data_IF_608507401874
#
_entry.id   IF_608507401874
#
_cell.length_a   1.000
_cell.length_b   1.000
_cell.length_c   1.000
_cell.angle_alpha   90.00
_cell.angle_beta   90.00
_cell.angle_gamma   90.00
#
_symmetry.space_group_name_H-M   'P 1'
#
loop_
_entity.id
_entity.type
_entity.pdbx_description
1 polymer ?
#
# COMPACT_ATOMS: atom_id res chain seq x y z
N UNK A 1 13.09 58.49 19.12
CA UNK A 1 14.27 57.42 19.74
C UNK A 1 13.92 56.17 20.68
N UNK A 2 12.77 55.28 20.62
CA UNK A 2 12.33 54.86 21.41
C UNK A 2 11.40 53.34 20.59
N UNK A 3 12.90 52.30 21.05
CA UNK A 3 12.11 50.64 20.53
C UNK A 3 11.34 50.51 20.55
N UNK A 4 10.32 49.44 19.83
CA UNK A 4 9.37 48.85 20.49
C UNK A 4 9.26 47.97 19.23
N UNK A 5 10.26 46.56 18.86
CA UNK A 5 10.55 45.92 17.91
C UNK A 5 10.65 44.63 19.16
N UNK A 6 9.33 44.17 19.11
CA UNK A 6 9.59 41.96 19.31
C UNK A 6 8.29 42.25 20.17
N UNK A 7 7.11 41.41 19.85
CA UNK A 7 6.76 40.20 20.21
C UNK A 7 5.24 40.04 19.30
N UNK A 8 5.28 39.70 18.03
CA UNK A 8 4.88 39.26 16.90
C UNK A 8 5.51 37.84 16.58
N UNK A 9 6.59 37.01 17.07
CA UNK A 9 7.29 36.01 16.39
C UNK A 9 7.00 34.59 16.39
N UNK A 10 6.03 34.39 17.02
CA UNK A 10 5.53 32.50 18.25
C UNK A 10 4.67 32.20 17.92
N UNK A 11 3.49 32.72 16.87
CA UNK A 11 1.67 32.43 17.09
C UNK A 11 2.27 31.38 15.89
N UNK A 12 2.39 30.90 15.03
CA UNK A 12 2.54 30.21 13.40
C UNK A 12 2.93 28.64 13.64
N UNK A 13 3.57 28.47 14.96
CA UNK A 13 4.09 26.99 14.26
C UNK A 13 3.66 25.60 14.25
N UNK A 14 2.38 25.58 14.89
CA UNK A 14 1.89 24.50 15.61
C UNK A 14 1.32 22.74 14.73
N UNK A 15 0.58 23.82 14.01
CA UNK A 15 -0.50 22.27 13.14
C UNK A 15 0.61 21.63 11.67
N UNK A 16 1.56 22.47 11.40
CA UNK A 16 2.44 22.07 10.37
C UNK A 16 3.75 21.48 10.92
N UNK A 17 4.23 21.84 11.66
CA UNK A 17 5.08 20.65 12.43
C UNK A 17 4.61 19.47 12.83
N UNK A 18 3.57 19.52 13.24
CA UNK A 18 2.99 18.27 14.14
C UNK A 18 2.84 17.79 12.74
N UNK A 19 2.52 17.96 11.27
CA UNK A 19 2.11 17.21 10.26
C UNK A 19 2.96 16.50 9.28
N UNK A 20 3.89 17.49 9.42
CA UNK A 20 5.52 16.91 9.06
C UNK A 20 6.28 16.13 9.78
N UNK A 21 6.04 16.05 10.89
CA UNK A 21 6.40 15.18 11.81
C UNK A 21 5.71 13.81 11.61
N UNK A 22 5.02 13.86 11.08
CA UNK A 22 3.77 12.46 10.98
C UNK A 22 4.28 12.15 10.01
N UNK A 23 4.24 12.71 8.91
CA UNK A 23 4.70 12.00 7.50
C UNK A 23 5.76 11.56 7.53
N UNK A 24 6.96 12.37 8.28
CA UNK A 24 8.51 11.73 8.87
C UNK A 24 8.14 10.51 8.82
N UNK A 25 7.04 10.04 10.04
CA UNK A 25 7.41 8.48 10.36
C UNK A 25 6.02 7.88 10.03
N UNK A 26 5.36 8.26 9.16
CA UNK A 26 4.73 7.18 8.34
C UNK A 26 6.01 6.82 7.06
N UNK A 27 6.60 8.04 6.11
CA UNK A 27 7.65 7.29 5.90
C UNK A 27 8.85 6.51 6.49
N UNK A 28 9.25 6.82 7.44
CA UNK A 28 10.50 5.97 8.36
C UNK A 28 10.04 4.22 8.33
N UNK A 29 8.66 4.47 8.93
CA UNK A 29 7.84 3.18 8.83
C UNK A 29 7.54 2.33 7.23
N UNK A 30 7.31 2.85 6.25
CA UNK A 30 7.25 2.15 5.35
C UNK A 30 8.84 2.07 4.86
N UNK A 31 10.35 2.70 5.38
CA UNK A 31 11.57 2.44 4.88
C UNK A 31 11.60 0.94 6.12
N UNK A 32 10.97 1.02 7.19
CA UNK A 32 11.40 -0.22 7.83
C UNK A 32 10.77 -1.28 7.24
N UNK A 33 9.59 -0.90 6.47
CA UNK A 33 8.95 -2.26 5.45
C UNK A 33 10.17 -2.75 4.57
N UNK A 34 10.75 -1.55 3.94
CA UNK A 34 12.20 -1.92 3.03
C UNK A 34 13.25 -2.86 3.60
N UNK A 35 13.32 -2.41 4.39
CA UNK A 35 14.79 -3.10 5.29
C UNK A 35 14.32 -4.89 5.77
N UNK A 36 13.09 -4.42 6.52
CA UNK A 36 12.78 -6.32 6.48
C UNK A 36 12.54 -7.19 4.74
N UNK A 37 11.98 -6.51 3.85
CA UNK A 37 12.08 -6.78 2.39
C UNK A 37 13.08 -7.95 2.27
N UNK A 38 14.45 -6.14 1.76
CA UNK A 38 16.02 -6.46 1.95
C UNK A 38 16.38 -7.44 2.86
N UNK A 39 16.43 -7.67 4.33
CA UNK A 39 17.20 -8.70 5.00
C UNK A 39 16.00 -10.20 4.09
N UNK A 40 15.08 -10.22 3.59
CA UNK A 40 14.33 -11.63 3.52
C UNK A 40 15.12 -11.80 2.02
N UNK A 41 15.52 -10.74 1.05
CA UNK A 41 16.05 -10.77 -0.48
C UNK A 41 17.33 -11.06 0.01
N UNK A 42 17.95 -10.96 0.46
CA UNK A 42 19.28 -11.67 1.10
C UNK A 42 19.27 -12.93 1.53
N UNK A 43 18.80 -13.45 1.68
CA UNK A 43 18.47 -15.56 2.20
C UNK A 43 18.74 -15.77 0.53
N UNK A 44 20.21 -16.79 1.07
CA UNK A 44 20.69 -17.63 0.03
C UNK A 44 19.99 -18.18 -0.99
N UNK A 45 18.49 -18.24 -0.44
CA UNK A 45 17.50 -19.56 -1.16
C UNK A 45 16.54 -18.53 -1.66
N UNK A 46 16.71 -17.23 -1.71
CA UNK A 46 16.09 -16.32 -2.56
C UNK A 46 17.00 -16.04 -3.58
N UNK A 47 18.22 -15.34 -3.25
CA UNK A 47 19.48 -14.97 -4.60
C UNK A 47 19.26 -16.18 -5.44
N UNK A 48 19.33 -17.25 -5.23
CA UNK A 48 20.02 -18.14 -6.21
C UNK A 48 18.78 -19.16 -6.73
N UNK A 49 17.47 -18.80 -6.47
CA UNK A 49 16.13 -19.34 -6.78
C UNK A 49 15.02 -18.97 -6.90
N UNK A 50 14.64 -18.22 -5.72
CA UNK A 50 12.67 -17.84 -4.95
C UNK A 50 12.95 -16.65 -6.62
N UNK A 51 13.72 -15.40 -6.53
CA UNK A 51 14.18 -14.37 -7.51
C UNK A 51 13.53 -15.14 -9.30
N UNK A 52 14.50 -15.72 -9.26
CA UNK A 52 13.72 -16.46 -11.26
C UNK A 52 12.98 -17.12 -11.25
N UNK A 53 11.97 -18.33 -10.30
CA UNK A 53 10.89 -18.71 -9.95
C UNK A 53 9.48 -17.66 -10.15
N UNK A 54 9.81 -16.55 -9.33
CA UNK A 54 9.18 -15.82 -8.89
C UNK A 54 8.75 -15.11 -10.38
N UNK A 55 10.00 -14.83 -11.13
CA UNK A 55 9.19 -14.36 -12.85
C UNK A 55 8.37 -15.11 -13.48
N UNK A 56 8.56 -16.48 -13.37
CA UNK A 56 7.66 -17.78 -13.90
C UNK A 56 6.02 -17.14 -14.26
N UNK A 57 5.87 -17.38 -15.06
CA UNK A 57 4.47 -16.66 -15.21
C UNK A 57 3.39 -18.32 -14.57
N UNK A 58 2.87 -18.06 -14.05
CA UNK A 58 1.65 -18.84 -13.34
C UNK A 58 0.53 -19.71 -14.12
N UNK A 59 -0.14 -21.30 -13.56
CA UNK A 59 -0.89 -21.79 -14.61
C UNK A 59 -1.74 -20.57 -14.53
N UNK A 60 -2.77 -20.42 -16.03
CA UNK A 60 -3.69 -20.18 -16.26
C UNK A 60 -3.51 -18.51 -16.45
N UNK A 61 -2.60 -17.96 -16.37
CA UNK A 61 -2.19 -16.52 -16.78
C UNK A 61 -2.23 -16.70 -18.62
N UNK A 62 -3.12 -15.24 -19.06
CA UNK A 62 -2.88 -15.41 -20.58
C UNK A 62 -1.79 -15.62 -21.45
N UNK A 63 -1.76 -15.70 -22.60
CA UNK A 63 -0.64 -16.32 -23.34
C UNK A 63 0.24 -14.85 -23.70
N UNK A 64 -0.20 -13.69 -23.42
CA UNK A 64 0.57 -12.44 -23.74
C UNK A 64 0.91 -12.67 -22.20
N UNK A 65 0.96 -12.71 -20.94
CA UNK A 65 1.84 -12.25 -20.55
C UNK A 65 2.82 -13.07 -20.28
N UNK A 66 2.43 -14.78 -19.91
CA UNK A 66 3.51 -15.48 -20.13
C UNK A 66 4.37 -15.45 -21.08
N UNK A 67 4.20 -14.59 -22.43
CA UNK A 67 5.12 -14.44 -23.29
C UNK A 67 6.49 -13.08 -22.87
N UNK A 68 5.43 -12.21 -21.86
CA UNK A 68 6.28 -11.17 -21.52
C UNK A 68 7.28 -11.65 -20.37
N UNK A 69 6.70 -12.42 -19.48
CA UNK A 69 7.30 -12.66 -18.52
C UNK A 69 8.61 -13.88 -18.57
N UNK A 70 8.65 -14.68 -19.65
CA UNK A 70 9.35 -15.42 -20.52
C UNK A 70 10.37 -14.90 -20.97
N UNK A 71 10.35 -13.55 -21.53
CA UNK A 71 11.28 -12.64 -22.15
C UNK A 71 12.03 -11.78 -21.14
N UNK A 72 11.07 -11.12 -20.15
CA UNK A 72 12.00 -11.15 -18.77
C UNK A 72 12.89 -11.89 -18.02
N UNK A 73 12.56 -13.13 -17.98
CA UNK A 73 13.28 -13.94 -17.43
C UNK A 73 14.48 -14.49 -18.53
N UNK A 74 14.54 -14.67 -20.24
CA UNK A 74 15.32 -14.79 -20.88
C UNK A 74 16.67 -13.26 -20.43
N UNK A 75 16.23 -12.59 -19.94
CA UNK A 75 17.45 -10.73 -20.23
C UNK A 75 18.09 -11.23 -18.93
N UNK A 76 17.08 -11.80 -17.61
CA UNK A 76 17.42 -12.15 -16.02
C UNK A 76 18.60 -13.26 -15.78
N UNK A 77 18.49 -13.90 -16.57
CA UNK A 77 19.38 -15.18 -17.18
C UNK A 77 20.34 -15.07 -18.01
N UNK A 78 20.65 -14.00 -19.52
CA UNK A 78 21.67 -13.42 -19.61
C UNK A 78 22.39 -12.14 -18.57
N UNK A 79 21.60 -11.78 -17.49
CA UNK A 79 23.02 -11.25 -16.56
C UNK A 79 23.16 -11.58 -15.49
N UNK A 80 22.46 -13.02 -15.32
CA UNK A 80 22.53 -13.85 -14.34
C UNK A 80 21.70 -13.34 -12.91
N UNK A 81 20.45 -14.60 -12.94
CA UNK A 81 19.52 -14.20 -12.21
C UNK A 81 20.13 -13.85 -10.70
N UNK A 82 21.05 -14.63 -10.02
CA UNK A 82 21.58 -13.86 -8.57
C UNK A 82 21.96 -12.31 -8.86
N UNK A 83 22.75 -12.05 -9.69
CA UNK A 83 23.44 -10.91 -9.67
C UNK A 83 22.10 -9.57 -10.26
N UNK A 84 20.70 -10.28 -10.72
CA UNK A 84 19.90 -8.98 -10.96
C UNK A 84 18.90 -9.21 -9.11
N UNK A 85 18.89 -10.36 -9.03
CA UNK A 85 18.04 -11.00 -7.29
C UNK A 85 19.02 -9.52 -6.03
N UNK A 86 20.67 -9.62 -6.48
CA UNK A 86 21.44 -8.44 -5.73
C UNK A 86 21.06 -7.49 -6.01
N UNK A 87 20.96 -6.65 -7.34
CA UNK A 87 20.80 -5.59 -7.47
C UNK A 87 19.28 -4.95 -6.99
N UNK A 88 18.50 -5.87 -6.94
CA UNK A 88 16.92 -5.87 -6.58
C UNK A 88 17.42 -4.82 -4.97
N UNK A 89 17.62 -6.16 -4.54
CA UNK A 89 17.85 -5.80 -2.57
C UNK A 89 18.24 -4.70 -2.61
N UNK A 90 19.26 -4.29 -3.34
CA UNK A 90 20.62 -2.93 -3.43
C UNK A 90 19.57 -1.82 -3.73
N UNK A 91 18.69 -1.82 -4.32
CA UNK A 91 17.90 -0.47 -5.14
C UNK A 91 16.70 -0.97 -3.38
N UNK A 92 16.17 -1.97 -2.96
CA UNK A 92 15.25 -2.08 -1.89
C UNK A 92 15.95 -1.39 -0.68
N UNK A 93 17.50 -1.87 -0.47
CA UNK A 93 18.27 -0.95 0.71
C UNK A 93 18.18 0.67 0.73
N UNK A 94 18.86 0.78 -0.51
CA UNK A 94 18.83 2.38 -1.26
C UNK A 94 17.81 3.12 -1.28
N UNK A 95 16.22 2.48 -1.12
CA UNK A 95 15.06 3.19 -1.33
C UNK A 95 14.70 2.99 0.42
N UNK A 96 15.10 1.83 1.51
CA UNK A 96 14.82 2.06 2.97
C UNK A 96 15.53 3.31 3.34
N UNK A 97 16.78 2.99 3.00
CA UNK A 97 17.77 4.11 3.45
C UNK A 97 17.13 5.41 3.39
N UNK A 98 16.67 5.72 2.46
CA UNK A 98 16.49 7.29 1.90
C UNK A 98 15.08 7.72 2.78
N UNK A 99 13.92 6.21 2.78
CA UNK A 99 12.99 6.60 3.68
C UNK A 99 13.14 6.81 5.38
N UNK A 100 13.84 5.92 5.60
CA UNK A 100 14.54 6.09 7.22
C UNK A 100 15.32 7.83 7.53
N UNK A 101 15.83 8.39 6.86
CA UNK A 101 16.47 9.01 6.71
C UNK A 101 16.47 11.00 6.00
N UNK A 102 15.07 10.71 5.31
CA UNK A 102 14.47 11.69 4.74
C UNK A 102 15.63 12.00 3.44
N UNK A 103 16.73 11.71 3.06
CA UNK A 103 18.11 11.83 2.12
C UNK A 103 16.76 11.76 1.13
N UNK A 104 17.85 12.55 -0.63
CA UNK A 104 16.98 12.19 -1.76
C UNK A 104 15.90 11.49 -1.75
N UNK A 105 15.23 11.79 -0.66
CA UNK A 105 13.54 11.62 -0.94
C UNK A 105 12.74 11.62 -1.94
N UNK A 106 13.19 12.94 -2.94
CA UNK A 106 12.51 12.94 -3.90
C UNK A 106 12.65 11.91 -5.11
N UNK A 107 14.12 12.21 -5.43
CA UNK A 107 14.65 10.98 -6.18
C UNK A 107 14.12 9.31 -6.16
N UNK A 108 14.65 9.13 -4.90
CA UNK A 108 14.55 7.62 -4.49
C UNK A 108 12.74 7.39 -4.61
N UNK A 109 12.12 8.66 -3.96
CA UNK A 109 10.48 7.92 -4.12
C UNK A 109 10.11 8.21 -6.00
N UNK A 110 10.46 8.92 -7.00
CA UNK A 110 10.55 8.41 -8.26
C UNK A 110 10.65 6.76 -9.12
N UNK A 111 12.40 6.58 -8.32
CA UNK A 111 12.69 5.26 -8.84
C UNK A 111 11.98 3.99 -7.76
N UNK A 112 11.52 4.51 -6.69
CA UNK A 112 10.26 3.45 -6.24
C UNK A 112 9.37 3.36 -6.78
N UNK A 113 8.30 4.70 -7.76
CA UNK A 113 7.28 3.97 -8.35
C UNK A 113 7.72 3.44 -9.75
N UNK A 114 8.55 3.68 -10.41
CA UNK A 114 8.64 2.99 -11.71
C UNK A 114 9.28 1.63 -11.36
N UNK A 115 10.25 1.32 -10.29
CA UNK A 115 10.85 0.02 -9.69
C UNK A 115 9.56 -0.65 -9.52
N UNK A 116 8.73 -0.28 -8.19
CA UNK A 116 7.71 -1.38 -7.92
C UNK A 116 6.98 -1.96 -8.97
N UNK A 117 6.08 -0.64 -9.55
CA UNK A 117 5.66 -1.00 -10.84
C UNK A 117 6.28 -1.88 -12.06
N UNK A 118 7.49 -1.92 -12.03
CA UNK A 118 8.05 -2.87 -12.66
C UNK A 118 8.28 -4.21 -12.30
N UNK A 119 8.60 -4.40 -11.28
CA UNK A 119 8.10 -5.71 -10.04
C UNK A 119 6.39 -5.92 -10.00
N UNK A 120 5.80 -5.34 -10.16
CA UNK A 120 4.41 -5.44 -10.31
C UNK A 120 3.60 -6.12 -11.63
N UNK A 121 4.54 -5.55 -12.55
CA UNK A 121 3.68 -6.24 -13.59
C UNK A 121 4.96 -7.42 -14.00
N UNK A 122 6.25 -8.25 -13.09
CA UNK A 122 6.97 -9.23 -13.03
C UNK A 122 6.59 -9.83 -12.13
N UNK A 123 7.46 -10.23 -11.26
CA UNK A 123 7.42 -10.56 -10.03
C UNK A 123 5.73 -10.63 -9.16
N UNK A 124 5.04 -9.81 -9.56
CA UNK A 124 3.95 -8.99 -9.16
C UNK A 124 2.68 -9.58 -9.36
N UNK A 125 3.20 -10.46 -10.77
CA UNK A 125 2.22 -10.81 -11.80
C UNK A 125 0.56 -10.27 -11.72
N UNK A 126 0.55 -9.24 -12.15
CA UNK A 126 -0.55 -8.36 -12.08
C UNK A 126 -1.04 -8.18 -10.78
N UNK A 127 -1.27 -8.89 -9.97
CA UNK A 127 -2.39 -9.46 -9.16
C UNK A 127 -3.48 -10.94 -9.56
N UNK A 128 -5.22 -10.29 -8.98
CA UNK A 128 -5.91 -10.38 -9.39
C UNK A 128 -6.68 -9.33 -10.35
N UNK A 129 -7.17 -10.31 -11.81
CA UNK A 129 -7.56 -11.65 -11.48
C UNK A 129 -6.50 -12.49 -12.48
N UNK A 130 -4.95 -11.63 -12.45
CA UNK A 130 -3.99 -12.53 -13.44
C UNK A 130 -3.54 -14.13 -12.48
N UNK A 131 -3.68 -13.27 -10.75
CA UNK A 131 -2.94 -14.69 -10.36
C UNK A 131 -5.27 -14.92 -9.40
N UNK A 132 -5.00 -17.12 -10.06
CA UNK A 132 -5.91 -17.26 -9.22
C UNK A 132 -5.99 -17.22 -8.04
N UNK A 133 -7.19 -16.73 -7.40
CA UNK A 133 -7.55 -16.22 -5.53
C UNK A 133 -6.97 -15.53 -5.05
N UNK A 134 -6.58 -14.88 -6.23
CA UNK A 134 -6.66 -12.98 -5.61
C UNK A 134 -7.51 -12.17 -6.02
N UNK A 135 -7.79 -11.56 -4.74
CA UNK A 135 -9.02 -10.51 -5.46
C UNK A 135 -8.50 -9.16 -5.33
N UNK A 136 -6.94 -8.91 -5.27
CA UNK A 136 -6.57 -7.71 -5.04
C UNK A 136 -5.56 -6.75 -6.07
N UNK A 137 -5.31 -5.91 -6.44
CA UNK A 137 -4.77 -5.96 -7.04
C UNK A 137 -2.39 -6.36 -7.14
N UNK A 138 -2.33 -6.41 -6.20
CA UNK A 138 -1.31 -7.17 -5.65
C UNK A 138 -0.38 -6.06 -4.59
N UNK A 139 0.59 -6.28 -3.50
CA UNK A 139 1.49 -5.21 -2.95
C UNK A 139 1.95 -4.15 -3.54
N UNK A 140 3.18 -4.65 -5.22
CA UNK A 140 3.55 -3.88 -5.74
C UNK A 140 3.33 -2.57 -6.19
N UNK A 141 2.01 -2.56 -6.42
CA UNK A 141 1.39 -1.70 -7.21
C UNK A 141 1.17 -0.58 -6.38
N UNK A 142 0.96 -1.39 -5.12
CA UNK A 142 0.57 -0.29 -3.74
C UNK A 142 1.39 0.63 -2.88
N UNK A 143 2.83 0.25 -3.33
CA UNK A 143 4.05 0.30 -2.82
C UNK A 143 4.77 1.86 -3.71
N UNK A 144 4.24 1.14 -5.02
CA UNK A 144 4.28 2.38 -6.21
C UNK A 144 3.28 3.73 -5.84
N UNK A 145 1.86 3.13 -5.54
CA UNK A 145 0.86 4.32 -4.69
C UNK A 145 1.63 4.97 -3.56
N UNK A 146 2.02 4.40 -2.47
CA UNK A 146 2.94 5.12 -1.12
C UNK A 146 4.07 6.06 -1.60
N UNK A 147 4.64 5.51 -2.78
CA UNK A 147 5.50 6.15 -3.28
C UNK A 147 5.03 7.52 -4.01
N UNK A 148 4.19 7.52 -4.45
CA UNK A 148 3.52 8.61 -5.38
C UNK A 148 2.71 9.82 -4.13
N UNK A 149 2.34 8.76 -3.27
CA UNK A 149 1.72 9.71 -1.65
C UNK A 149 3.01 10.45 -1.24
N UNK A 150 4.21 9.80 -1.40
CA UNK A 150 5.50 10.55 -0.87
C UNK A 150 5.74 11.74 -1.91
N UNK A 151 5.68 12.00 -3.22
CA UNK A 151 5.69 12.91 -3.80
C UNK A 151 4.77 13.90 -3.74
N UNK A 152 3.64 13.38 -3.47
CA UNK A 152 2.26 14.70 -3.65
C UNK A 152 2.79 15.44 -1.68
N UNK A 153 3.01 14.97 -1.22
CA UNK A 153 3.56 15.32 0.23
C UNK A 153 4.79 16.08 0.36
N UNK A 154 5.69 16.00 -0.70
CA UNK A 154 6.55 16.64 -0.69
C UNK A 154 6.79 18.28 -0.93
N UNK A 155 7.59 19.12 -0.27
CA UNK A 155 6.91 20.50 -0.48
C UNK A 155 8.27 20.65 -1.87
N UNK A 156 7.76 21.22 -2.64
CA UNK A 156 8.11 21.95 -3.89
C UNK A 156 9.18 23.53 -2.82
N UNK A 157 10.08 23.26 -2.71
CA UNK A 157 11.23 24.25 -1.65
C UNK A 157 11.07 25.74 -2.45
N UNK A 158 10.82 25.81 -3.76
CA UNK A 158 10.70 26.53 -4.59
C UNK A 158 10.00 28.36 -5.03
N UNK A 159 8.99 27.82 -3.83
CA UNK A 159 7.76 28.99 -3.33
C UNK A 159 8.26 29.66 -2.64
N UNK A 160 8.59 31.00 -3.30
CA UNK A 160 8.63 32.28 -2.62
C UNK A 160 7.68 32.92 -2.06
N UNK A 161 7.63 33.63 -1.04
CA UNK A 161 6.89 34.94 -0.02
C UNK A 161 5.47 35.03 -0.35
N UNK A 162 5.10 34.96 -1.47
CA UNK A 162 3.29 34.85 -2.29
C UNK A 162 2.44 34.04 -1.86
N UNK A 163 2.79 33.47 -0.91
CA UNK A 163 2.21 31.88 -1.74
C UNK A 163 1.47 30.71 -0.56
N UNK A 164 0.52 31.96 0.92
CA UNK A 164 -0.57 31.20 1.54
C UNK A 164 -1.93 30.27 0.50
N UNK A 165 -2.97 31.34 0.22
CA UNK A 165 -3.98 31.11 -0.66
C UNK A 165 -3.51 29.47 -1.73
N UNK A 166 -2.50 29.87 -2.22
CA UNK A 166 -2.17 29.21 -3.78
C UNK A 166 -1.61 28.22 -3.32
N UNK A 167 -1.17 27.71 -1.82
CA UNK A 167 -0.36 26.50 -1.22
C UNK A 167 -1.70 25.91 -0.51
N UNK A 168 -2.70 26.37 -0.06
CA UNK A 168 -3.95 25.82 -0.04
C UNK A 168 -4.94 25.05 -0.62
N UNK A 169 -4.95 25.54 -2.16
CA UNK A 169 -5.25 24.73 -3.83
C UNK A 169 -4.87 23.88 -3.87
N UNK A 170 -3.46 23.77 -3.79
CA UNK A 170 -2.75 22.84 -4.52
C UNK A 170 -2.48 21.86 -3.44
N UNK A 171 -2.39 22.28 -1.90
CA UNK A 171 -3.01 21.27 -1.08
C UNK A 171 -4.23 20.69 -1.13
N UNK A 172 -5.01 21.18 -0.99
CA UNK A 172 -6.33 20.03 -1.45
C UNK A 172 -6.32 19.49 -2.92
N UNK A 173 -5.50 20.08 -4.04
CA UNK A 173 -5.48 19.50 -5.54
C UNK A 173 -4.56 17.80 -5.15
N UNK A 174 -3.36 18.20 -4.26
CA UNK A 174 -2.21 16.82 -4.51
C UNK A 174 -3.45 15.91 -3.30
N UNK A 175 -3.92 16.44 -2.24
CA UNK A 175 -4.95 15.31 -1.24
C UNK A 175 -6.27 15.23 -2.54
N UNK A 176 -6.63 15.51 -2.99
CA UNK A 176 -8.06 15.14 -3.70
C UNK A 176 -7.05 14.00 -5.21
N UNK A 177 -5.70 14.10 -5.59
CA UNK A 177 -5.19 13.18 -6.10
C UNK A 177 -5.17 11.80 -5.41
N UNK A 178 -4.42 12.01 -4.14
CA UNK A 178 -3.70 11.01 -3.25
C UNK A 178 -5.44 10.28 -2.99
N UNK A 179 -6.05 10.21 -2.47
CA UNK A 179 -7.27 9.97 -2.52
C UNK A 179 -8.03 9.67 -3.48
N UNK A 180 -8.41 10.30 -4.90
CA UNK A 180 -8.70 9.35 -5.59
C UNK A 180 -8.21 8.47 -5.94
N UNK A 181 -6.48 8.18 -6.82
CA UNK A 181 -5.84 6.99 -6.99
C UNK A 181 -5.97 6.18 -6.25
N UNK A 182 -5.98 6.26 -4.52
CA UNK A 182 -6.54 5.00 -3.72
C UNK A 182 -7.68 4.70 -3.83
N UNK A 183 -8.52 5.40 -3.95
CA UNK A 183 -9.89 5.10 -4.20
C UNK A 183 -10.47 4.41 -5.81
N UNK A 184 -9.45 4.45 -6.40
CA UNK A 184 -9.57 3.59 -7.63
C UNK A 184 -9.06 2.20 -7.48
N UNK A 185 -8.05 2.09 -6.55
CA UNK A 185 -7.28 0.95 -6.17
C UNK A 185 -8.35 -0.04 -5.49
N UNK A 186 -9.43 0.64 -4.64
CA UNK A 186 -10.61 0.21 -3.40
C UNK A 186 -11.49 -0.39 -4.54
N UNK A 187 -11.61 0.42 -5.79
CA UNK A 187 -12.96 0.38 -6.67
C UNK A 187 -12.83 -1.13 -7.13
N UNK A 188 -11.60 -1.33 -7.61
CA UNK A 188 -10.82 -2.61 -8.20
C UNK A 188 -11.43 -3.59 -7.19
N UNK A 189 -10.47 -3.68 -6.02
CA UNK A 189 -10.89 -4.43 -4.67
C UNK A 189 -12.17 -4.82 -4.66
N UNK A 190 -13.03 -4.28 -4.74
CA UNK A 190 -14.46 -4.10 -4.41
C UNK A 190 -15.01 -4.74 -5.40
N UNK A 191 -14.61 -4.64 -6.59
CA UNK A 191 -15.43 -4.91 -8.21
C UNK A 191 -15.05 -6.71 -7.67
N UNK A 192 -13.92 -6.70 -7.47
CA UNK A 192 -14.00 -8.39 -7.75
C UNK A 192 -14.50 -9.24 -6.20
N UNK A 193 -14.99 -8.43 -4.95
CA UNK A 193 -16.16 -8.92 -3.88
C UNK A 193 -16.97 -9.38 -4.45
N UNK A 194 -17.79 -8.68 -5.48
CA UNK A 194 -18.99 -8.73 -5.79
C UNK A 194 -18.62 -9.86 -7.03
N UNK A 195 -17.83 -10.75 -8.03
CA UNK A 195 -17.92 -11.65 -8.24
C UNK A 195 -18.55 -13.67 -7.15
N UNK A 196 -19.36 -13.97 -8.15
CA UNK A 196 -19.77 -15.13 -7.30
C UNK A 196 -19.10 -16.11 -6.56
N UNK A 197 -17.75 -16.20 -7.24
CA UNK A 197 -17.03 -16.90 -6.49
C UNK A 197 -16.76 -16.24 -5.12
N UNK A 198 -16.44 -15.37 -4.73
CA UNK A 198 -16.24 -14.47 -3.50
C UNK A 198 -17.19 -14.49 -2.81
N UNK A 199 -18.22 -14.52 -2.84
CA UNK A 199 -19.36 -14.02 -2.58
C UNK A 199 -20.46 -15.86 -1.85
N UNK A 200 -19.70 -16.68 -2.66
CA UNK A 200 -20.12 -18.46 -2.19
C UNK A 200 -19.17 -18.68 -1.31
N UNK A 201 -17.84 -18.19 -1.60
CA UNK A 201 -16.33 -19.03 -0.79
C UNK A 201 -15.64 -17.72 -0.24
N UNK A 202 -16.09 -16.88 0.47
CA UNK A 202 -15.08 -15.83 1.09
C UNK A 202 -14.22 -16.65 2.62
N UNK A 203 -14.55 -17.42 3.08
CA UNK A 203 -13.83 -18.14 3.83
C UNK A 203 -12.47 -19.11 2.92
N UNK A 204 -12.91 -19.43 1.84
CA UNK A 204 -11.52 -20.24 1.29
C UNK A 204 -10.16 -18.87 1.33
N UNK A 205 -10.36 -17.62 1.51
CA UNK A 205 -9.86 -17.19 1.50
C UNK A 205 -8.59 -16.97 2.71
N UNK A 206 -9.51 -17.13 4.10
CA UNK A 206 -9.26 -17.33 5.40
C UNK A 206 -8.32 -19.03 5.50
N UNK A 207 -9.06 -19.83 4.90
CA UNK A 207 -8.90 -20.97 5.20
C UNK A 207 -7.36 -21.62 4.41
N UNK A 208 -6.89 -20.76 3.32
CA UNK A 208 -5.64 -20.45 2.70
C UNK A 208 -4.58 -19.86 3.44
N UNK A 209 -5.28 -18.67 4.44
CA UNK A 209 -3.96 -18.35 5.24
C UNK A 209 -3.56 -18.66 6.14
N UNK A 210 -4.17 -19.90 6.90
CA UNK A 210 -4.10 -20.82 7.85
C UNK A 210 -2.88 -21.61 7.44
N UNK A 211 -2.37 -22.07 6.01
CA UNK A 211 -1.40 -22.67 5.97
C UNK A 211 -0.47 -22.39 6.36
N UNK A 212 0.42 -23.40 7.10
CA UNK A 212 1.64 -23.11 7.47
C UNK A 212 2.50 -21.84 8.60
N UNK A 213 0.96 -21.79 9.08
CA UNK A 213 1.15 -20.70 10.04
C UNK A 213 1.08 -21.11 11.90
N UNK A 214 2.00 -20.35 12.40
CA UNK A 214 1.63 -21.07 13.97
C UNK A 214 0.53 -20.97 14.31
N UNK A 215 0.48 -22.47 15.50
CA UNK A 215 -1.49 -22.97 16.18
C UNK A 215 -1.80 -21.52 16.34
N UNK A 216 -1.38 -20.32 17.17
CA UNK A 216 -2.12 -19.24 17.76
C UNK A 216 -2.97 -18.33 16.45
N UNK A 217 -2.15 -18.22 15.49
CA UNK A 217 -2.50 -17.55 14.09
C UNK A 217 -3.74 -18.26 13.58
N UNK A 218 -3.51 -19.75 13.13
CA UNK A 218 -4.40 -20.34 13.23
C UNK A 218 -5.39 -20.51 13.77
N UNK A 219 -5.36 -20.53 15.20
CA UNK A 219 -6.78 -20.50 15.96
C UNK A 219 -7.62 -19.15 15.83
N UNK A 220 -6.46 -18.03 15.62
CA UNK A 220 -7.13 -16.73 15.44
C UNK A 220 -8.01 -16.46 14.27
N UNK A 221 -7.20 -16.91 13.30
CA UNK A 221 -8.12 -16.65 11.67
C UNK A 221 -9.56 -17.83 11.96
N UNK A 222 -9.18 -19.46 12.46
CA UNK A 222 -10.45 -20.10 12.41
C UNK A 222 -11.40 -19.72 13.17
N UNK A 223 -11.39 -18.62 14.52
CA UNK A 223 -12.22 -17.83 14.93
C UNK A 223 -13.27 -17.34 14.01
N UNK A 224 -12.67 -16.69 13.33
CA UNK A 224 -13.14 -15.73 12.05
C UNK A 224 -13.71 -16.67 11.00
N UNK A 225 -13.55 -18.39 10.90
CA UNK A 225 -13.77 -18.89 9.93
C UNK A 225 -15.31 -19.93 10.59
N UNK A 226 -15.26 -19.70 11.96
CA UNK A 226 -16.67 -20.32 12.77
C UNK A 226 -17.73 -18.91 12.77
N UNK A 227 -17.28 -17.76 12.64
CA UNK A 227 -18.09 -16.80 12.59
C UNK A 227 -18.69 -16.90 11.38
N UNK A 228 -17.81 -16.82 10.25
CA UNK A 228 -18.54 -16.60 8.74
C UNK A 228 -19.70 -17.92 8.45
N UNK A 229 -18.78 -19.23 9.33
CA UNK A 229 -20.09 -20.58 8.75
C UNK A 229 -21.10 -20.14 9.18
N UNK A 230 -21.01 -19.36 10.85
CA UNK A 230 -22.56 -19.34 11.76
C UNK A 230 -23.27 -18.25 11.05
N UNK A 231 -22.71 -17.12 10.49
CA UNK A 231 -23.68 -15.95 9.50
C UNK A 231 -24.15 -16.84 8.23
N UNK A 232 -23.42 -17.58 7.70
CA UNK A 232 -23.33 -17.61 6.62
C UNK A 232 -22.89 -17.25 5.48
N UNK A 233 -21.54 -17.98 4.61
CA UNK A 233 -20.58 -17.38 3.58
C UNK A 233 -21.34 -16.39 2.84
N UNK A 234 -22.53 -16.17 1.91
CA UNK A 234 -23.47 -15.33 1.40
C UNK A 234 -23.57 -14.10 2.09
N UNK A 235 -24.00 -13.96 3.21
CA UNK A 235 -24.17 -12.68 3.88
C UNK A 235 -23.07 -11.77 4.29
N UNK A 236 -21.84 -12.90 4.82
CA UNK A 236 -20.47 -12.58 4.87
C UNK A 236 -19.83 -11.84 4.35
N UNK A 237 -19.89 -12.74 1.91
CA UNK A 237 -19.18 -12.18 0.96
C UNK A 237 -19.77 -10.52 0.72
N UNK A 238 -21.40 -10.78 1.28
CA UNK A 238 -21.66 -9.21 1.12
C UNK A 238 -21.51 -8.29 1.28
N UNK A 239 -21.48 -8.58 2.79
CA UNK A 239 -21.05 -7.45 3.75
C UNK A 239 -19.79 -6.87 3.55
N UNK A 240 -18.67 -7.81 3.28
CA UNK A 240 -17.26 -7.32 2.82
C UNK A 240 -17.70 -6.58 1.60
N UNK A 241 -17.93 -7.29 0.26
CA UNK A 241 -18.43 -6.08 -1.05
C UNK A 241 -19.11 -4.97 -0.40
N UNK A 242 -20.36 -4.47 0.26
CA UNK A 242 -20.48 -3.54 0.59
C UNK A 242 -19.74 -2.97 1.38
N UNK A 243 -18.82 -3.07 2.26
CA UNK A 243 -17.81 -2.35 3.13
C UNK A 243 -16.34 -2.22 2.22
N UNK A 244 -16.19 -2.29 1.09
CA UNK A 244 -15.36 -2.22 0.43
C UNK A 244 -15.81 -1.26 -0.64
N UNK A 245 -16.50 -1.57 -1.24
CA UNK A 245 -17.89 -0.65 -2.17
C UNK A 245 -17.91 1.02 -1.33
N UNK A 246 -18.52 0.64 -0.12
CA UNK A 246 -18.46 2.39 0.44
C UNK A 246 -17.23 2.89 0.97
N UNK A 247 -15.88 2.06 0.92
CA UNK A 247 -14.26 2.85 0.67
C UNK A 247 -14.52 3.71 -0.11
N UNK A 248 -14.77 2.61 -1.03
CA UNK A 248 -14.10 3.26 -2.77
C UNK A 248 -15.11 4.50 -2.77
N UNK A 249 -16.27 4.50 -3.01
CA UNK A 249 -17.45 5.44 -3.26
C UNK A 249 -17.08 6.71 -2.45
N UNK A 250 -16.53 6.11 -1.17
CA UNK A 250 -15.83 7.28 -0.21
C UNK A 250 -15.07 7.97 -0.58
N UNK A 251 -13.83 7.46 -0.66
CA UNK A 251 -12.26 8.07 -1.39
C UNK A 251 -12.81 8.20 -2.78
N UNK A 252 -13.77 7.92 -3.52
CA UNK A 252 -13.65 8.84 -4.88
C UNK A 252 -14.52 10.16 -4.85
N UNK A 253 -15.96 9.61 -4.21
CA UNK A 253 -16.49 11.18 -3.90
C UNK A 253 -15.94 11.98 -2.93
N UNK A 254 -15.26 11.86 -2.06
CA UNK A 254 -14.94 12.61 -1.04
C UNK A 254 -16.15 12.95 0.33
N UNK A 255 -17.23 11.60 -0.21
CA UNK A 255 -18.30 11.55 0.97
C UNK A 255 -17.64 11.03 2.27
N UNK A 256 -18.05 11.88 3.40
CA UNK A 256 -17.76 10.92 4.92
C UNK A 256 -16.40 10.65 5.05
N UNK A 257 -15.76 11.40 4.95
CA UNK A 257 -14.22 10.87 4.69
C UNK A 257 -13.92 10.88 6.43
N UNK A 258 -14.23 11.67 7.43
CA UNK A 258 -13.85 11.46 8.66
C UNK A 258 -14.31 9.92 9.36
N UNK A 259 -15.05 9.17 8.89
CA UNK A 259 -16.12 8.15 9.16
C UNK A 259 -15.34 6.92 8.21
N UNK A 260 -14.68 7.20 6.86
CA UNK A 260 -14.25 6.07 5.96
C UNK A 260 -12.81 6.12 6.01
N UNK A 261 -11.96 7.21 6.66
CA UNK A 261 -10.72 6.54 6.65
C UNK A 261 -10.22 5.72 7.90
N UNK A 262 -11.03 6.18 9.15
CA UNK A 262 -10.69 5.55 10.38
C UNK A 262 -11.19 3.92 9.71
N UNK A 263 -12.52 3.60 8.78
CA UNK A 263 -13.42 2.85 8.87
C UNK A 263 -12.44 1.92 8.02
N UNK A 264 -11.76 2.40 6.81
CA UNK A 264 -10.83 2.03 5.70
C UNK A 264 -9.48 1.40 6.33
N UNK A 265 -8.66 2.27 7.60
CA UNK A 265 -8.22 1.46 8.13
C UNK A 265 -7.91 0.34 9.04
N UNK A 266 -9.13 0.68 9.86
CA UNK A 266 -9.49 -0.48 10.38
C UNK A 266 -9.58 -2.10 9.89
N UNK A 267 -10.62 -2.11 8.85
CA UNK A 267 -10.51 -2.63 7.82
C UNK A 267 -9.79 -3.48 6.96
N UNK A 268 -9.05 -2.43 6.64
CA UNK A 268 -7.45 -2.72 6.17
C UNK A 268 -6.68 -3.84 6.95
N UNK A 269 -6.63 -3.51 8.83
CA UNK A 269 -5.75 -4.31 9.72
C UNK A 269 -6.99 -5.65 9.59
N UNK A 270 -8.00 -5.58 9.32
CA UNK A 270 -8.94 -6.94 9.61
C UNK A 270 -8.52 -7.85 8.78
N UNK A 271 -8.55 -7.59 7.58
CA UNK A 271 -8.00 -8.34 6.05
C UNK A 271 -6.49 -8.86 6.78
N UNK A 272 -5.74 -7.99 7.31
CA UNK A 272 -4.33 -7.88 7.08
C UNK A 272 -4.07 -9.46 8.32
N UNK A 273 -4.66 -9.08 9.48
CA UNK A 273 -4.59 -10.34 10.26
C UNK A 273 -5.58 -11.99 10.16
N UNK A 274 -6.64 -11.67 9.03
CA UNK A 274 -7.22 -12.84 8.69
C UNK A 274 -6.61 -13.32 7.40
N UNK A 275 -7.43 -12.73 6.22
CA UNK A 275 -7.54 -13.33 4.89
C UNK A 275 -5.89 -12.98 4.58
N UNK A 276 -5.12 -12.39 5.15
CA UNK A 276 -3.49 -12.29 5.11
C UNK A 276 -2.40 -12.86 5.78
N UNK A 277 -3.29 -13.31 6.99
CA UNK A 277 -2.12 -14.33 7.94
C UNK A 277 -1.55 -13.46 8.06
N UNK A 278 -1.14 -12.35 8.80
CA UNK A 278 -0.20 -11.42 8.99
C UNK A 278 1.10 -11.20 8.57
N UNK A 279 0.87 -11.72 7.04
CA UNK A 279 1.98 -11.95 6.12
C UNK A 279 3.52 -12.25 7.12
N UNK A 280 4.72 -11.49 6.55
CA UNK A 280 5.93 -11.56 7.53
C UNK A 280 6.59 -12.51 7.67
N UNK A 281 6.99 -12.86 8.93
CA UNK A 281 7.47 -14.02 9.65
C UNK A 281 6.75 -15.14 9.89
N UNK A 282 4.92 -15.08 9.48
CA UNK A 282 4.05 -16.17 9.89
C UNK A 282 3.42 -16.78 8.87
N UNK A 283 3.83 -15.95 7.52
CA UNK A 283 3.39 -16.89 6.08
C UNK A 283 4.09 -17.66 5.32
N UNK A 284 3.45 -18.85 5.30
CA UNK A 284 4.03 -20.13 4.40
C UNK A 284 4.36 -19.97 2.63
N UNK A 285 3.17 -18.99 2.35
CA UNK A 285 3.58 -18.55 1.31
C UNK A 285 3.11 -16.90 0.92
N UNK A 286 3.88 -16.05 0.97
CA UNK A 286 4.01 -14.58 0.91
C UNK A 286 3.82 -14.46 -0.78
N UNK A 287 2.77 -14.74 -1.54
CA UNK A 287 2.03 -14.64 -2.51
C UNK A 287 2.48 -13.17 -3.11
N UNK A 288 3.34 -13.13 -4.02
CA UNK A 288 4.12 -12.41 -4.59
C UNK A 288 5.20 -12.01 -4.65
N UNK A 289 6.68 -12.40 -5.43
CA UNK A 289 7.81 -12.36 -5.17
C UNK A 289 8.76 -11.62 -4.63
N UNK A 290 9.06 -11.53 -2.94
CA UNK A 290 9.65 -10.45 -2.40
C UNK A 290 8.86 -9.12 -2.10
N UNK A 291 7.91 -9.40 -1.45
CA UNK A 291 6.59 -8.39 -0.68
C UNK A 291 6.29 -9.74 0.86
N UNK A 292 7.05 -9.17 1.99
CA UNK A 292 6.82 -10.24 2.88
C UNK A 292 5.56 -9.92 3.62
N UNK A 293 4.82 -8.75 3.96
CA UNK A 293 4.02 -8.01 4.94
C UNK A 293 2.68 -8.21 4.52
N UNK A 294 2.42 -8.73 3.16
CA UNK A 294 1.27 -8.25 2.73
C UNK A 294 0.34 -6.97 1.74
N UNK A 295 -0.55 -6.85 1.31
CA UNK A 295 -0.85 -6.11 0.50
C UNK A 295 -1.87 -5.04 1.32
N UNK A 296 -2.66 -5.79 2.10
CA UNK A 296 -3.87 -4.73 3.07
C UNK A 296 -3.04 -3.77 4.31
N UNK A 297 -1.60 -4.31 4.86
CA UNK A 297 -1.04 -3.41 5.99
C UNK A 297 -0.73 -2.28 5.08
N UNK A 298 0.05 -2.54 3.90
CA UNK A 298 0.21 -1.03 2.98
C UNK A 298 -0.95 0.06 3.01
N UNK A 299 -2.29 -0.78 2.47
CA UNK A 299 -3.62 -0.27 2.90
C UNK A 299 -3.53 1.16 4.44
N UNK A 300 -3.20 0.15 4.98
CA UNK A 300 -3.52 0.72 6.20
C UNK A 300 -2.84 1.96 6.43
N UNK A 301 -1.16 2.29 5.90
CA UNK A 301 -0.32 2.82 5.85
C UNK A 301 -1.09 4.28 4.59
N UNK A 302 -1.31 3.80 3.41
CA UNK A 302 -2.18 4.91 2.93
C UNK A 302 -3.18 5.46 3.48
N UNK A 303 -4.02 4.51 4.38
CA UNK A 303 -4.74 5.55 5.29
C UNK A 303 -4.98 6.39 5.99
N UNK A 304 -2.96 6.35 6.83
CA UNK A 304 -2.72 6.57 7.76
C UNK A 304 -2.23 8.19 7.29
N UNK A 305 -1.52 8.52 5.86
CA UNK A 305 -1.44 9.45 4.98
C UNK A 305 -2.56 10.35 5.03
N UNK A 306 -3.59 9.47 4.20
CA UNK A 306 -4.92 10.32 3.82
C UNK A 306 -5.29 11.20 5.44
N UNK A 307 -4.98 10.19 6.26
CA UNK A 307 -5.33 10.79 7.77
C UNK A 307 -4.56 12.27 8.07
N UNK A 308 -3.36 11.80 7.37
CA UNK A 308 -2.04 13.25 7.95
C UNK A 308 -2.88 14.45 7.22
N UNK A 309 -3.19 14.20 5.68
CA UNK A 309 -3.08 15.11 4.76
C UNK A 309 -4.60 15.88 4.68
N UNK A 310 -5.44 14.67 5.13
CA UNK A 310 -7.03 15.21 5.14
C UNK A 310 -6.79 16.55 6.96
N UNK A 311 -7.38 17.69 5.88
CA UNK A 311 -8.08 18.54 6.44
C UNK A 311 -9.31 18.94 7.05
N UNK A 312 -9.80 19.38 8.36
CA UNK A 312 -11.45 19.73 8.00
C UNK A 312 -11.83 20.96 7.67
N UNK A 313 -12.45 21.15 6.84
CA UNK A 313 -13.26 22.44 6.21
C UNK A 313 -13.14 23.30 7.75
N UNK A 314 -13.33 25.13 7.75
CA UNK A 314 -13.32 25.45 8.93
C UNK A 314 -14.64 25.22 9.07
N UNK A 315 -14.98 25.49 10.39
CA UNK A 315 -16.47 25.54 10.73
C UNK A 315 -17.30 26.86 10.64
N UNK A 316 -16.92 27.80 9.48
CA UNK A 316 -17.32 28.97 9.18
C UNK A 316 -19.13 28.79 8.39
N UNK A 317 -19.46 29.65 8.65
CA UNK A 317 -20.92 29.77 8.65
C UNK A 317 -20.90 29.97 6.49
N UNK A 318 -21.62 29.38 5.78
CA UNK A 318 -22.15 29.18 4.26
C UNK A 318 -21.99 30.26 3.73
N UNK A 319 -21.41 30.43 2.84
CA UNK A 319 -21.76 31.80 2.93
C UNK A 319 -23.03 32.09 1.65
N UNK A 320 -23.89 32.55 1.96
CA UNK A 320 -25.08 32.66 1.76
C UNK A 320 -25.53 33.05 -0.10
#
# INVERSE_FOLDING_TARGET
MSVNDGLHGAAGAGPDLGRRRALRLLNAGFGLIWVFNVVYQLRPVYLNDLFLRALAARPGQAAWYAAYTHRVMVWVQALGASRVAMASAAIGALLGLSLLTGRWLRASAWLGVVYTFFLWTTVGHLGGPYTRGATDPGTLIVYSLVFLFILLTLDDGRRGRISAELTEGDRNSRYQAARVLFGLLWAFDAAWKWTPFFLHHPDTYLVQAQAGQPEWIRAYIQFFIDVIHWIGPMVFGVAAALAETVIAVGLLGGWGLRLILPFGLLYSLAIWTTAEGWGGPYGAVTGVGGDVLGTTIIYALLFLYLIVMFRRPPIGPRPN
#
